data_IF_612702889767
#
_entry.id   IF_612702889767
#
_cell.length_a   1.000
_cell.length_b   1.000
_cell.length_c   1.000
_cell.angle_alpha   90.00
_cell.angle_beta   90.00
_cell.angle_gamma   90.00
#
_symmetry.space_group_name_H-M   'P 1'
#
loop_
_entity.id
_entity.type
_entity.pdbx_description
1 polymer ?
#
# COMPACT_ATOMS: atom_id res chain seq x y z
N UNK A 1 -2.78 -19.59 -11.76
CA UNK A 1 -1.06 -19.53 -10.77
C UNK A 1 -0.19 -21.25 -11.34
N UNK A 2 -1.54 -22.59 -11.27
CA UNK A 2 -0.61 -23.72 -10.66
C UNK A 2 0.48 -23.76 -12.63
N UNK A 3 0.05 -23.26 -13.55
CA UNK A 3 0.53 -23.29 -14.77
C UNK A 3 2.00 -21.87 -14.60
N UNK A 4 2.00 -21.27 -13.84
CA UNK A 4 2.92 -20.31 -13.49
C UNK A 4 3.89 -20.95 -12.78
N UNK A 5 3.91 -21.33 -11.41
CA UNK A 5 4.74 -21.69 -10.95
C UNK A 5 5.12 -23.45 -12.01
N UNK A 6 4.37 -23.82 -12.37
CA UNK A 6 5.24 -25.17 -13.12
C UNK A 6 6.02 -24.52 -14.24
N UNK A 7 6.30 -22.95 -14.94
CA UNK A 7 6.97 -22.47 -15.84
C UNK A 7 8.03 -22.36 -15.32
N UNK A 8 8.00 -22.39 -13.55
CA UNK A 8 9.38 -21.82 -13.04
C UNK A 8 10.06 -22.95 -12.23
N UNK A 9 9.01 -24.29 -11.88
CA UNK A 9 9.41 -25.25 -11.00
C UNK A 9 11.02 -25.42 -10.92
N UNK A 10 11.87 -25.23 -11.72
CA UNK A 10 13.42 -25.44 -11.79
C UNK A 10 14.19 -24.72 -11.05
N UNK A 11 13.35 -23.46 -11.19
CA UNK A 11 14.29 -21.85 -10.85
C UNK A 11 14.73 -21.73 -9.25
N UNK A 12 15.28 -21.22 -9.09
CA UNK A 12 15.76 -20.77 -7.81
C UNK A 12 15.76 -19.48 -7.73
N UNK A 13 14.46 -19.02 -6.14
CA UNK A 13 14.29 -18.02 -6.05
C UNK A 13 15.42 -17.00 -5.88
N UNK A 14 16.25 -15.84 -6.72
CA UNK A 14 16.97 -14.98 -6.41
C UNK A 14 16.69 -13.42 -6.57
N UNK A 15 17.05 -12.53 -6.07
CA UNK A 15 17.00 -11.09 -6.09
C UNK A 15 17.98 -10.61 -6.95
N UNK A 16 18.31 -11.33 -8.20
CA UNK A 16 19.35 -10.83 -9.46
C UNK A 16 18.73 -11.59 -10.78
N UNK A 17 17.64 -10.40 -11.00
CA UNK A 17 17.19 -10.21 -12.00
C UNK A 17 16.73 -9.04 -12.36
N UNK A 18 15.99 -8.97 -13.73
CA UNK A 18 15.29 -7.41 -13.69
C UNK A 18 13.82 -7.98 -13.73
N UNK A 19 13.28 -6.37 -12.60
CA UNK A 19 12.36 -6.54 -11.46
C UNK A 19 11.04 -5.83 -12.59
N UNK A 20 11.06 -5.83 -13.69
CA UNK A 20 10.22 -5.26 -14.32
C UNK A 20 9.68 -6.87 -15.40
N UNK A 21 10.33 -7.54 -15.26
CA UNK A 21 10.11 -8.95 -16.04
C UNK A 21 9.18 -10.40 -14.22
N UNK A 22 8.20 -10.61 -15.50
CA UNK A 22 7.49 -11.51 -13.95
C UNK A 22 8.04 -12.67 -13.89
N UNK A 23 8.75 -12.93 -12.35
CA UNK A 23 9.81 -13.71 -12.19
C UNK A 23 8.67 -15.55 -11.32
N UNK A 24 9.78 -16.12 -11.01
CA UNK A 24 8.92 -17.07 -9.60
C UNK A 24 8.68 -16.22 -8.06
N UNK A 25 9.48 -15.30 -7.93
CA UNK A 25 9.38 -14.52 -6.90
C UNK A 25 7.74 -14.13 -7.04
N UNK A 26 7.21 -13.53 -8.20
CA UNK A 26 6.65 -12.36 -8.09
C UNK A 26 4.71 -13.71 -8.41
N UNK A 27 5.63 -14.90 -8.73
CA UNK A 27 4.22 -16.09 -8.46
C UNK A 27 4.37 -16.25 -7.50
N UNK A 28 5.09 -16.51 -6.54
CA UNK A 28 5.08 -17.07 -5.59
C UNK A 28 4.55 -15.52 -4.24
N UNK A 29 4.45 -14.25 -4.41
CA UNK A 29 4.07 -13.27 -3.79
C UNK A 29 2.62 -13.33 -4.44
N UNK A 30 2.01 -13.49 -5.47
CA UNK A 30 0.56 -13.74 -6.02
C UNK A 30 -0.14 -14.68 -5.58
N UNK A 31 0.52 -16.20 -5.35
CA UNK A 31 0.07 -16.95 -4.80
C UNK A 31 -0.46 -17.01 -3.53
N UNK A 32 0.87 -16.62 -2.48
CA UNK A 32 0.46 -16.19 -0.70
C UNK A 32 -0.74 -15.12 -0.81
N UNK A 33 -0.85 -13.94 -1.46
CA UNK A 33 -2.57 -12.88 -1.85
C UNK A 33 -3.50 -13.53 -2.32
N UNK A 34 -3.24 -14.52 -2.78
CA UNK A 34 -4.41 -15.77 -3.41
C UNK A 34 -4.97 -15.84 -2.06
N UNK A 35 -4.04 -17.08 -1.68
CA UNK A 35 -4.63 -17.90 -0.44
C UNK A 35 -4.67 -17.32 0.69
N UNK A 36 -4.21 -16.64 1.36
CA UNK A 36 -4.68 -15.44 2.12
C UNK A 36 -5.82 -14.89 2.04
N UNK A 37 -6.15 -14.38 0.94
CA UNK A 37 -7.58 -13.72 0.54
C UNK A 37 -8.53 -14.64 0.82
N UNK A 38 -8.47 -16.30 0.16
CA UNK A 38 -9.33 -17.23 -0.23
C UNK A 38 -9.43 -17.85 1.23
N UNK A 39 -8.32 -17.66 2.60
CA UNK A 39 -8.53 -18.05 3.38
C UNK A 39 -9.34 -17.53 4.38
N UNK A 40 -9.45 -16.05 4.37
CA UNK A 40 -9.93 -15.11 5.45
C UNK A 40 -11.21 -14.66 4.73
N UNK A 41 -11.42 -14.23 3.51
CA UNK A 41 -13.27 -13.86 2.83
C UNK A 41 -14.14 -14.89 2.78
N UNK A 42 -15.04 -14.21 2.82
CA UNK A 42 -16.10 -15.32 3.03
C UNK A 42 -17.24 -13.88 1.90
N UNK A 43 -17.74 -14.23 0.76
CA UNK A 43 -18.50 -13.61 -0.03
C UNK A 43 -19.37 -14.46 -0.73
N UNK A 44 -20.20 -14.17 -1.61
CA UNK A 44 -21.46 -14.58 -2.27
C UNK A 44 -20.02 -16.03 -2.98
N UNK A 45 -20.48 -17.04 -3.23
CA UNK A 45 -19.99 -17.94 -3.87
C UNK A 45 -18.80 -18.49 -3.58
N UNK A 46 -17.83 -17.82 -2.17
CA UNK A 46 -16.93 -18.78 -1.76
C UNK A 46 -17.22 -18.26 -0.34
N UNK A 47 -16.63 -19.60 0.29
CA UNK A 47 -16.57 -19.55 1.97
C UNK A 47 -15.27 -19.44 2.45
N UNK A 48 -14.56 -18.83 3.62
CA UNK A 48 -13.46 -18.25 3.87
C UNK A 48 -12.78 -20.40 3.58
N UNK A 49 -11.94 -20.27 3.97
CA UNK A 49 -10.70 -21.90 3.77
C UNK A 49 -9.85 -22.52 5.28
N UNK A 50 -10.03 -20.82 5.74
CA UNK A 50 -9.62 -20.82 7.08
C UNK A 50 -7.54 -20.84 6.78
N UNK A 51 -6.84 -22.31 7.79
CA UNK A 51 -5.56 -22.82 8.41
C UNK A 51 -5.17 -23.33 7.00
N UNK A 52 -6.22 -24.28 6.12
CA UNK A 52 -5.95 -24.94 5.02
C UNK A 52 -4.94 -24.17 4.17
N UNK A 53 -5.47 -22.46 3.60
CA UNK A 53 -5.10 -22.05 2.34
C UNK A 53 -4.13 -21.17 3.02
N UNK A 54 -4.16 -20.38 4.59
CA UNK A 54 -2.68 -19.88 5.02
C UNK A 54 -1.62 -20.96 5.11
N UNK A 55 -1.51 -21.84 5.35
CA UNK A 55 -0.74 -22.89 4.99
C UNK A 55 0.08 -23.02 3.73
N UNK A 56 -1.08 -23.25 2.83
CA UNK A 56 -0.24 -23.04 1.03
C UNK A 56 0.34 -21.18 0.88
N UNK A 57 -0.04 -20.46 1.75
CA UNK A 57 0.68 -18.98 1.60
C UNK A 57 1.94 -19.11 2.40
N UNK A 58 1.93 -19.46 3.54
CA UNK A 58 3.16 -19.82 4.18
C UNK A 58 4.10 -20.49 3.79
N UNK A 59 4.02 -21.19 3.11
CA UNK A 59 4.51 -22.33 2.06
C UNK A 59 5.25 -21.39 1.08
N UNK A 60 4.57 -20.79 0.30
CA UNK A 60 4.66 -19.92 -0.98
C UNK A 60 5.74 -18.53 -0.30
N UNK A 61 5.56 -17.94 0.77
CA UNK A 61 6.29 -16.90 1.77
C UNK A 61 7.40 -17.37 1.81
N UNK A 62 7.59 -18.91 2.53
CA UNK A 62 9.22 -19.43 2.93
C UNK A 62 9.77 -19.18 1.79
N UNK A 63 9.12 -19.14 0.43
CA UNK A 63 10.80 -19.40 -0.21
C UNK A 63 11.22 -17.96 -1.02
N UNK A 64 10.14 -16.77 -0.32
CA UNK A 64 10.70 -15.27 -0.71
C UNK A 64 11.44 -14.86 0.39
N UNK A 65 10.97 -15.45 1.91
CA UNK A 65 11.95 -14.65 3.22
C UNK A 65 13.25 -15.36 3.28
N UNK A 66 14.45 -14.37 3.61
CA UNK A 66 15.83 -14.68 3.43
C UNK A 66 16.09 -14.36 2.07
N UNK A 67 15.73 -14.38 0.94
CA UNK A 67 15.98 -14.40 -0.66
C UNK A 67 15.84 -12.42 -0.77
N UNK A 68 15.50 -11.52 -0.13
CA UNK A 68 15.24 -10.25 -0.68
C UNK A 68 15.29 -9.59 1.27
N UNK A 69 16.37 -8.49 0.54
CA UNK A 69 17.04 -7.25 1.61
C UNK A 69 15.83 -6.19 1.54
N UNK A 70 15.45 -5.96 3.14
CA UNK A 70 14.84 -4.59 3.07
C UNK A 70 16.12 -3.04 2.84
N UNK A 71 16.12 -2.36 2.24
CA UNK A 71 17.25 -1.24 1.85
C UNK A 71 17.41 -0.43 3.48
N UNK A 72 18.27 -0.11 3.75
CA UNK A 72 18.22 0.86 5.25
C UNK A 72 17.55 1.84 5.39
N UNK A 73 17.31 2.57 3.99
CA UNK A 73 17.09 4.42 3.28
C UNK A 73 15.52 3.89 2.49
N UNK A 74 14.21 4.17 3.37
CA UNK A 74 12.99 4.03 2.82
C UNK A 74 12.85 4.69 1.19
N UNK A 75 13.93 6.16 1.51
CA UNK A 75 13.52 7.24 0.16
C UNK A 75 13.88 6.00 -1.00
N UNK A 76 15.45 5.67 -0.62
CA UNK A 76 16.15 4.89 -1.91
C UNK A 76 15.08 3.49 -2.51
N UNK A 77 14.34 3.12 -1.53
CA UNK A 77 13.06 1.66 -2.43
C UNK A 77 12.96 2.44 -3.70
N UNK A 78 12.64 4.03 -3.96
CA UNK A 78 11.39 4.31 -4.85
C UNK A 78 12.26 5.20 -5.81
N UNK A 79 13.66 5.45 -5.54
CA UNK A 79 14.65 6.05 -6.25
C UNK A 79 14.93 5.78 -7.79
N UNK A 80 14.67 6.53 -8.70
CA UNK A 80 14.43 5.93 -10.29
C UNK A 80 16.10 5.83 -10.32
N UNK A 81 16.95 6.24 -9.75
CA UNK A 81 18.28 6.02 -10.20
C UNK A 81 18.82 4.41 -9.26
N UNK A 82 17.56 3.92 -8.42
CA UNK A 82 17.73 2.76 -7.79
C UNK A 82 17.03 1.44 -7.95
N UNK A 83 16.47 1.54 -9.31
CA UNK A 83 15.81 1.06 -9.83
C UNK A 83 15.56 -0.84 -9.57
N UNK A 84 15.38 -2.03 -10.11
CA UNK A 84 15.77 -2.83 -9.62
C UNK A 84 16.78 -3.40 -8.17
N UNK A 85 16.47 -2.59 -6.94
CA UNK A 85 17.41 -3.02 -5.79
C UNK A 85 16.82 -4.17 -5.22
N UNK A 86 17.05 -4.57 -4.07
CA UNK A 86 17.11 -5.78 -3.88
C UNK A 86 16.45 -6.21 -2.61
N UNK A 87 15.64 -4.54 -2.57
CA UNK A 87 14.05 -4.81 -2.00
C UNK A 87 13.10 -5.09 -2.80
N UNK A 88 12.98 -4.65 -4.10
CA UNK A 88 11.96 -4.82 -5.12
C UNK A 88 11.62 -6.19 -6.00
N UNK A 89 10.53 -6.77 -5.67
CA UNK A 89 10.26 -8.44 -6.21
C UNK A 89 9.86 -7.93 -7.84
N UNK A 90 9.12 -7.02 -8.16
CA UNK A 90 7.98 -7.24 -8.80
C UNK A 90 7.62 -5.59 -9.44
N UNK A 91 7.68 -4.68 -10.10
CA UNK A 91 7.18 -3.86 -10.53
C UNK A 91 7.01 -3.53 -12.30
N UNK A 92 6.05 -2.13 -12.07
CA UNK A 92 5.65 -1.84 -13.57
C UNK A 92 6.37 -0.36 -14.07
N UNK A 93 7.05 -0.81 -14.82
CA UNK A 93 7.99 0.37 -15.55
C UNK A 93 7.61 1.17 -15.64
N UNK A 94 7.89 2.85 -15.83
CA UNK A 94 7.86 3.93 -16.11
C UNK A 94 9.02 5.09 -16.32
N UNK A 95 8.96 5.54 -17.33
CA UNK A 95 10.17 6.18 -17.74
C UNK A 95 9.85 7.33 -18.70
N UNK A 96 10.87 8.49 -18.81
CA UNK A 96 10.67 9.95 -19.12
C UNK A 96 11.02 9.66 -20.87
N UNK A 97 9.34 10.21 -21.50
CA UNK A 97 9.31 9.66 -23.07
C UNK A 97 8.69 8.75 -23.04
N UNK A 98 8.06 7.57 -22.46
CA UNK A 98 7.75 6.40 -22.95
C UNK A 98 6.17 6.90 -21.83
N UNK A 99 6.05 6.66 -20.34
CA UNK A 99 5.07 6.64 -19.90
C UNK A 99 5.15 7.09 -17.85
N UNK A 100 4.19 7.98 -17.75
CA UNK A 100 4.49 8.84 -16.49
C UNK A 100 3.17 8.28 -15.67
N UNK A 101 3.13 8.18 -14.50
CA UNK A 101 2.31 7.30 -13.25
C UNK A 101 1.65 9.16 -13.07
N UNK A 102 0.58 8.93 -11.86
CA UNK A 102 -0.27 10.02 -11.63
C UNK A 102 0.04 10.20 -9.98
N UNK A 103 1.55 10.49 -9.74
CA UNK A 103 1.89 11.06 -8.93
C UNK A 103 0.97 13.10 -9.04
N UNK A 104 1.15 13.33 -10.14
CA UNK A 104 0.67 14.41 -9.82
C UNK A 104 -0.33 15.09 -9.43
N UNK A 105 -1.64 13.73 -9.10
CA UNK A 105 -2.63 13.99 -8.38
C UNK A 105 -2.76 14.51 -7.08
N UNK A 106 -1.62 14.45 -6.44
CA UNK A 106 -0.85 14.30 -5.12
C UNK A 106 -0.23 15.69 -4.62
N UNK A 107 0.60 16.17 -5.94
CA UNK A 107 1.14 17.10 -5.41
C UNK A 107 0.63 18.54 -6.27
N UNK A 108 0.94 19.57 -5.09
CA UNK A 108 0.54 20.82 -5.26
C UNK A 108 0.88 21.54 -6.73
N UNK A 109 0.26 22.52 -6.78
CA UNK A 109 0.35 23.72 -8.18
C UNK A 109 1.84 24.64 -7.56
N UNK A 110 2.88 24.68 -8.13
CA UNK A 110 3.45 26.04 -7.21
C UNK A 110 3.36 27.51 -7.11
N UNK A 111 2.40 27.82 -8.10
CA UNK A 111 1.57 29.36 -8.03
C UNK A 111 0.73 29.90 -6.58
N UNK A 112 0.35 28.34 -6.08
CA UNK A 112 -0.71 28.24 -5.26
C UNK A 112 -0.47 27.81 -3.94
N UNK A 113 1.02 27.33 -3.88
CA UNK A 113 1.60 26.80 -3.15
C UNK A 113 2.73 28.03 -2.60
N UNK A 114 3.85 27.77 -3.47
CA UNK A 114 5.23 28.52 -2.92
C UNK A 114 4.68 30.16 -2.72
N UNK A 115 5.04 30.36 -1.11
CA UNK A 115 4.80 31.82 -0.75
C UNK A 115 3.45 31.68 -0.31
N UNK A 116 2.72 30.87 0.12
CA UNK A 116 1.65 30.53 0.22
C UNK A 116 1.21 29.79 1.49
N UNK A 117 2.13 29.12 1.94
CA UNK A 117 1.72 28.25 2.70
C UNK A 117 2.77 28.23 3.59
N UNK A 118 3.11 27.60 5.26
CA UNK A 118 3.80 27.79 5.70
C UNK A 118 4.14 25.86 6.35
N UNK A 119 5.80 25.92 6.35
CA UNK A 119 5.98 24.32 6.99
C UNK A 119 6.33 24.35 8.82
N UNK A 120 6.28 22.80 8.78
CA UNK A 120 6.28 22.44 9.89
C UNK A 120 7.49 24.12 10.88
N UNK A 121 8.05 24.46 10.87
CA UNK A 121 8.79 25.73 11.12
C UNK A 121 8.18 27.08 11.49
N UNK A 122 6.62 27.12 10.86
CA UNK A 122 5.96 27.66 10.79
C UNK A 122 6.46 29.18 9.83
N UNK A 123 7.36 29.20 8.91
CA UNK A 123 7.82 29.88 7.94
C UNK A 123 7.18 29.61 6.74
N UNK A 124 7.42 30.69 5.84
CA UNK A 124 6.53 30.50 4.45
C UNK A 124 7.54 29.29 3.88
N UNK A 125 7.15 28.77 3.35
CA UNK A 125 7.60 27.73 1.99
C UNK A 125 8.21 28.70 0.86
N UNK A 126 9.10 29.27 0.86
CA UNK A 126 9.36 30.08 -0.28
C UNK A 126 9.92 29.35 -1.40
N UNK A 127 10.77 28.11 -1.43
CA UNK A 127 10.95 27.72 -2.14
C UNK A 127 10.41 26.13 -2.62
N UNK A 128 10.65 25.81 -4.00
CA UNK A 128 9.73 24.31 -4.80
C UNK A 128 10.79 23.50 -4.86
N UNK A 129 11.15 22.74 -3.47
CA UNK A 129 11.53 21.62 -2.99
C UNK A 129 10.97 20.10 -4.19
N UNK A 130 10.35 20.62 -4.78
CA UNK A 130 9.92 19.36 -5.26
C UNK A 130 9.96 19.48 -6.81
N UNK A 131 10.24 20.45 -7.19
CA UNK A 131 10.82 20.89 -8.70
C UNK A 131 9.18 21.09 -9.51
N UNK A 132 8.41 21.02 -8.87
CA UNK A 132 7.06 20.94 -9.61
C UNK A 132 6.39 22.50 -10.66
N UNK A 133 7.51 23.21 -10.77
CA UNK A 133 7.46 24.66 -11.10
C UNK A 133 7.44 24.06 -13.10
N UNK A 134 6.52 24.20 -14.00
CA UNK A 134 6.46 23.73 -14.97
C UNK A 134 5.82 22.28 -15.66
N UNK A 135 6.35 21.47 -14.08
CA UNK A 135 4.92 20.15 -14.25
C UNK A 135 3.54 20.25 -14.33
N UNK A 136 3.78 20.94 -12.66
CA UNK A 136 2.34 21.03 -11.94
C UNK A 136 2.13 20.01 -11.36
N UNK A 137 1.62 19.96 -10.69
CA UNK A 137 0.36 19.05 -9.63
C UNK A 137 -0.85 19.70 -9.82
N UNK A 138 -1.98 18.43 -10.09
CA UNK A 138 -3.29 19.28 -9.65
C UNK A 138 -3.74 18.91 -8.44
N UNK A 139 -2.95 18.78 -7.32
CA UNK A 139 -3.83 18.14 -5.94
C UNK A 139 -5.50 17.77 -5.92
N UNK A 140 -5.74 16.75 -6.24
CA UNK A 140 -6.64 16.54 -6.10
C UNK A 140 -7.04 15.27 -5.36
N UNK A 141 -6.16 14.83 -4.17
CA UNK A 141 -6.18 14.05 -3.59
C UNK A 141 -5.27 14.54 -2.29
N UNK A 142 -5.40 14.21 -1.03
CA UNK A 142 -4.46 14.54 -0.13
C UNK A 142 -5.08 13.53 1.02
N UNK A 143 -3.94 13.23 2.16
CA UNK A 143 -4.19 12.28 3.37
C UNK A 143 -4.97 13.07 4.46
N UNK A 144 -5.69 12.91 5.43
CA UNK A 144 -5.96 13.47 6.56
C UNK A 144 -5.09 13.34 7.16
N UNK A 145 -5.16 14.60 8.17
CA UNK A 145 -4.83 14.65 9.78
C UNK A 145 -4.59 13.28 10.51
N UNK A 146 -5.45 12.02 10.62
CA UNK A 146 -5.64 11.39 11.72
C UNK A 146 -4.86 10.60 10.63
N UNK A 147 -4.69 10.40 9.14
CA UNK A 147 -3.56 9.46 8.98
C UNK A 147 -2.13 9.55 8.86
N UNK A 148 -1.61 10.62 8.85
CA UNK A 148 -0.05 11.32 8.94
C UNK A 148 0.10 11.59 10.54
N UNK A 149 -0.59 11.73 11.37
CA UNK A 149 -0.42 11.56 12.67
C UNK A 149 -0.72 10.35 13.54
N UNK A 150 -0.65 8.79 12.70
CA UNK A 150 -0.77 8.04 13.28
C UNK A 150 0.63 7.17 12.87
N UNK A 151 1.44 8.33 12.45
CA UNK A 151 3.04 8.10 12.21
C UNK A 151 3.49 8.58 13.82
N UNK A 152 4.35 8.10 14.07
CA UNK A 152 5.37 8.56 15.31
C UNK A 152 6.58 9.47 14.53
N UNK A 153 7.03 10.53 15.57
CA UNK A 153 7.67 11.53 14.84
C UNK A 153 9.41 10.64 14.82
N UNK A 154 9.46 9.44 15.22
CA UNK A 154 10.83 8.81 15.20
C UNK A 154 10.57 8.08 13.97
N UNK A 155 9.07 7.93 13.50
CA UNK A 155 8.99 7.06 12.16
C UNK A 155 10.02 7.82 10.98
N UNK A 156 10.86 7.46 10.38
CA UNK A 156 11.86 8.18 9.30
C UNK A 156 10.65 7.86 7.80
N UNK A 157 10.03 7.06 7.95
CA UNK A 157 8.56 6.68 6.49
C UNK A 157 7.69 8.21 6.84
N UNK A 158 7.19 9.05 7.25
CA UNK A 158 6.53 10.16 7.88
C UNK A 158 7.14 11.39 6.62
N UNK A 159 8.23 11.34 7.24
CA UNK A 159 8.99 12.70 6.38
C UNK A 159 9.65 12.54 4.93
N UNK A 160 10.16 11.01 4.58
CA UNK A 160 9.76 10.55 3.08
C UNK A 160 8.83 10.70 2.38
N UNK A 161 7.23 10.20 2.78
CA UNK A 161 6.29 9.90 2.76
C UNK A 161 5.56 11.70 2.22
N UNK A 162 5.99 12.40 3.36
CA UNK A 162 4.70 13.23 3.08
C UNK A 162 5.56 14.72 3.52
N UNK A 163 4.85 15.73 3.13
CA UNK A 163 5.48 17.49 2.94
C UNK A 163 4.07 17.87 3.48
N UNK A 164 4.76 17.92 4.98
CA UNK A 164 3.35 18.88 5.84
C UNK A 164 3.17 20.83 5.97
N UNK A 165 2.39 21.34 5.71
CA UNK A 165 2.13 22.36 5.03
C UNK A 165 0.96 23.07 6.18
N UNK A 166 0.95 24.13 6.68
CA UNK A 166 -0.15 24.76 7.18
C UNK A 166 -0.67 26.26 6.46
N UNK A 167 -1.57 26.49 6.19
CA UNK A 167 -2.24 27.58 5.39
C UNK A 167 -2.49 29.01 6.10
N UNK A 168 -2.66 28.80 7.67
CA UNK A 168 -2.64 29.91 8.83
C UNK A 168 -1.55 30.12 9.35
N UNK A 169 -1.36 30.66 10.14
CA UNK A 169 -0.11 31.31 11.25
C UNK A 169 -0.34 30.25 12.53
N UNK A 170 -1.32 29.94 12.96
CA UNK A 170 -1.88 29.34 13.76
C UNK A 170 -2.48 27.25 13.10
N UNK A 171 -0.59 26.56 13.98
CA UNK A 171 -0.84 25.46 13.60
C UNK A 171 -2.09 24.38 14.10
N UNK A 172 -3.33 24.57 13.66
CA UNK A 172 -4.49 23.90 13.95
C UNK A 172 -4.81 22.96 12.91
N UNK A 173 -5.75 21.96 13.64
CA UNK A 173 -6.16 20.94 12.54
C UNK A 173 -6.59 21.34 10.90
N UNK A 174 -7.73 22.56 11.54
CA UNK A 174 -8.36 23.32 10.23
C UNK A 174 -7.07 23.90 9.19
N UNK A 175 -5.95 24.27 9.58
CA UNK A 175 -5.03 24.36 8.69
C UNK A 175 -4.06 23.48 8.27
N UNK A 176 -4.02 22.68 8.53
CA UNK A 176 -3.02 21.44 8.29
C UNK A 176 -3.41 20.82 6.73
N UNK A 177 -2.23 20.50 5.94
CA UNK A 177 -2.42 19.76 4.81
C UNK A 177 -1.13 18.74 5.09
N UNK A 178 -0.84 18.07 4.08
CA UNK A 178 0.19 17.22 3.92
C UNK A 178 0.30 16.73 2.26
N UNK A 179 1.04 16.63 1.95
CA UNK A 179 1.55 16.32 0.47
C UNK A 179 1.99 14.90 0.23
N UNK A 180 1.45 13.83 -0.26
CA UNK A 180 2.01 13.17 -0.92
C UNK A 180 3.76 13.07 -1.70
N UNK A 181 4.75 12.58 -1.24
CA UNK A 181 5.49 13.08 -2.08
C UNK A 181 6.81 11.80 -2.46
N UNK A 182 5.69 10.77 -1.65
CA UNK A 182 6.94 9.28 -1.79
C UNK A 182 7.02 8.58 -3.33
N UNK A 183 8.04 8.91 -3.93
CA UNK A 183 8.28 8.51 -5.17
C UNK A 183 7.81 8.88 -6.56
N UNK A 184 7.96 10.01 -6.59
CA UNK A 184 7.45 11.02 -7.27
C UNK A 184 8.00 11.45 -8.29
N UNK A 185 9.25 10.87 -8.92
CA UNK A 185 9.65 10.33 -9.86
C UNK A 185 10.95 11.16 -9.82
N UNK A 186 11.74 11.39 -11.17
CA UNK A 186 13.16 12.40 -11.49
C UNK A 186 13.22 13.59 -11.58
N UNK A 187 14.12 14.42 -12.13
CA UNK A 187 14.12 15.66 -12.18
C UNK A 187 14.84 15.48 -13.52
N UNK A 188 14.38 16.14 -14.70
CA UNK A 188 15.07 16.17 -16.11
C UNK A 188 16.14 17.05 -16.02
N UNK A 189 17.07 17.36 -17.36
CA UNK A 189 18.13 18.29 -17.51
C UNK A 189 17.59 19.65 -17.76
N UNK A 190 16.03 19.94 -18.01
CA UNK A 190 15.49 21.70 -17.76
C UNK A 190 14.84 21.30 -16.60
N UNK A 191 15.24 20.41 -15.24
CA UNK A 191 14.97 20.61 -13.84
C UNK A 191 13.32 20.69 -13.64
N UNK A 192 12.53 19.82 -14.50
CA UNK A 192 11.52 19.56 -14.54
C UNK A 192 11.43 18.15 -13.91
N UNK A 193 10.32 18.07 -12.68
CA UNK A 193 9.88 17.02 -12.24
C UNK A 193 9.11 16.26 -13.52
N UNK A 194 9.73 14.72 -13.43
CA UNK A 194 8.87 13.75 -14.62
C UNK A 194 8.05 12.33 -13.51
N UNK A 195 7.42 12.36 -13.96
CA UNK A 195 6.48 11.15 -12.68
C UNK A 195 7.00 9.78 -13.07
N UNK A 196 8.22 9.26 -13.28
CA UNK A 196 8.94 8.10 -14.03
C UNK A 196 9.23 7.21 -12.77
N UNK A 197 8.73 7.55 -11.97
CA UNK A 197 8.76 6.43 -10.44
C UNK A 197 8.16 4.83 -11.13
N UNK A 198 8.79 3.93 -10.97
CA UNK A 198 8.10 2.49 -11.05
C UNK A 198 7.16 2.54 -10.28
N UNK A 199 5.83 1.59 -10.73
CA UNK A 199 4.93 1.42 -9.55
C UNK A 199 5.00 -0.21 -9.34
N UNK A 200 5.85 0.04 -7.91
CA UNK A 200 5.89 -1.20 -7.36
C UNK A 200 4.78 -2.21 -6.82
N UNK A 201 4.60 -3.56 -7.59
CA UNK A 201 3.30 -4.16 -7.45
C UNK A 201 3.74 -5.22 -5.99
N UNK A 202 5.44 -5.88 -5.80
CA UNK A 202 5.30 -6.66 -4.90
C UNK A 202 6.88 -6.09 -4.04
N UNK A 203 7.51 -6.26 -2.99
CA UNK A 203 8.76 -5.84 -2.21
C UNK A 203 8.91 -6.30 -1.23
N UNK A 204 9.69 -6.79 -0.46
CA UNK A 204 10.41 -7.39 0.83
C UNK A 204 9.19 -6.95 1.83
N UNK A 205 9.36 -5.99 2.32
CA UNK A 205 8.31 -5.39 3.18
C UNK A 205 6.80 -6.15 3.15
N UNK A 206 6.38 -6.32 1.72
CA UNK A 206 4.95 -6.78 1.74
C UNK A 206 4.80 -8.50 2.34
N UNK A 207 6.19 -9.08 1.72
CA UNK A 207 6.12 -10.43 2.04
C UNK A 207 6.67 -10.47 3.77
N UNK A 208 7.22 -9.89 4.30
CA UNK A 208 7.31 -9.64 5.80
C UNK A 208 6.18 -9.33 5.97
N UNK A 209 5.12 -8.37 5.57
CA UNK A 209 3.80 -8.39 6.43
C UNK A 209 3.05 -9.05 5.89
N UNK A 210 3.08 -9.81 5.06
CA UNK A 210 1.78 -10.75 4.59
C UNK A 210 2.35 -12.46 5.32
N UNK A 211 3.28 -12.19 5.59
CA UNK A 211 4.11 -13.63 6.46
C UNK A 211 3.37 -13.37 8.10
N UNK A 212 3.96 -11.35 8.34
CA UNK A 212 3.14 -11.55 9.89
C UNK A 212 1.53 -11.84 10.08
N UNK A 213 0.97 -11.66 9.12
CA UNK A 213 -0.78 -11.88 9.22
C UNK A 213 -0.73 -13.31 9.24
N UNK A 214 -0.44 -14.17 7.94
CA UNK A 214 -0.38 -15.83 7.63
C UNK A 214 0.07 -16.40 9.23
N UNK A 215 1.41 -15.59 10.15
CA UNK A 215 1.89 -16.56 11.42
C UNK A 215 1.17 -15.97 12.41
N UNK A 216 -0.12 -14.91 12.35
CA UNK A 216 -0.93 -14.42 13.23
C UNK A 216 -2.03 -15.44 13.06
N UNK A 217 -3.13 -15.91 11.50
CA UNK A 217 -3.74 -16.40 11.38
C UNK A 217 -3.48 -17.95 11.72
N UNK A 218 -2.50 -18.37 12.30
CA UNK A 218 -1.95 -19.89 12.01
C UNK A 218 -1.81 -20.14 13.84
N UNK A 219 -2.13 -18.80 14.02
CA UNK A 219 -1.65 -18.69 15.95
C UNK A 219 -0.17 -18.64 16.46
N UNK A 220 0.87 -18.56 15.34
CA UNK A 220 2.14 -18.39 15.25
C UNK A 220 2.16 -16.95 15.89
N UNK A 221 3.69 -16.74 16.07
CA UNK A 221 4.37 -15.60 15.90
C UNK A 221 4.40 -14.56 15.13
N UNK A 222 3.75 -13.32 15.35
CA UNK A 222 4.46 -12.73 14.09
C UNK A 222 5.11 -11.20 14.53
N UNK A 223 5.63 -10.82 15.67
CA UNK A 223 6.37 -9.93 16.55
C UNK A 223 7.90 -9.88 15.34
N UNK A 224 8.75 -10.53 15.15
CA UNK A 224 9.42 -10.99 14.13
C UNK A 224 9.64 -10.11 12.98
N UNK A 225 8.50 -10.88 12.20
CA UNK A 225 8.35 -9.85 10.62
C UNK A 225 7.75 -8.42 11.10
N UNK A 226 6.84 -8.03 11.70
CA UNK A 226 6.90 -6.78 12.02
C UNK A 226 8.25 -6.32 12.29
N UNK A 227 8.43 -6.59 13.21
CA UNK A 227 10.05 -6.32 13.46
C UNK A 227 10.84 -5.94 13.01
N UNK A 228 11.17 -6.37 11.91
CA UNK A 228 12.05 -6.24 10.88
C UNK A 228 11.64 -5.05 10.62
N UNK A 229 10.38 -4.60 9.52
CA UNK A 229 9.50 -3.47 8.82
C UNK A 229 10.19 -2.18 10.00
N UNK A 230 9.86 -2.34 11.07
CA UNK A 230 9.90 -0.93 11.99
C UNK A 230 11.30 -1.18 12.33
N UNK A 231 12.02 -1.91 12.63
CA UNK A 231 13.82 -1.86 12.32
C UNK A 231 14.10 -0.81 11.36
N UNK A 232 13.55 -1.08 10.54
CA UNK A 232 14.00 0.01 9.09
C UNK A 232 13.74 1.18 9.17
N UNK A 233 11.61 1.36 9.79
CA UNK A 233 11.90 2.49 9.55
C UNK A 233 12.46 3.55 11.03
N UNK A 234 12.69 2.87 12.01
CA UNK A 234 12.90 4.04 12.91
C UNK A 234 14.49 3.87 12.99
N UNK A 235 15.32 3.16 12.28
CA UNK A 235 16.63 3.52 12.52
C UNK A 235 17.33 2.98 14.11
N UNK A 236 17.99 4.07 14.26
CA UNK A 236 18.85 4.01 15.35
C UNK A 236 17.91 4.58 16.85
N UNK A 237 16.53 4.54 16.45
CA UNK A 237 15.46 5.75 17.47
C UNK A 237 14.87 3.64 17.85
N UNK A 238 14.70 2.63 17.18
CA UNK A 238 14.32 1.45 17.13
C UNK A 238 13.42 1.01 18.76
N UNK A 239 14.58 1.19 19.29
CA UNK A 239 14.52 0.85 20.76
C UNK A 239 12.94 1.87 21.75
N UNK A 240 12.28 0.34 22.53
CA UNK A 240 10.98 1.33 22.78
C UNK A 240 10.03 1.10 21.47
N UNK A 241 10.46 0.72 20.29
CA UNK A 241 9.18 0.89 19.75
C UNK A 241 8.92 -0.70 18.81
N UNK A 242 9.65 -1.68 19.74
CA UNK A 242 9.23 -2.84 18.98
C UNK A 242 7.56 -2.90 19.69
N UNK A 243 6.86 -4.03 18.50
CA UNK A 243 6.03 -4.94 18.60
C UNK A 243 6.17 -6.39 19.36
N UNK A 244 5.10 -7.00 20.35
CA UNK A 244 4.64 -7.24 20.54
C UNK A 244 3.47 -8.27 20.52
N UNK A 245 3.71 -9.70 20.01
CA UNK A 245 2.19 -10.13 20.26
C UNK A 245 1.36 -9.81 21.02
N UNK A 246 -0.04 -9.95 20.46
CA UNK A 246 -1.07 -9.54 21.49
C UNK A 246 -2.40 -10.81 21.31
N UNK A 247 -3.34 -10.12 21.22
CA UNK A 247 -4.63 -11.39 20.48
C UNK A 247 -4.93 -11.25 19.63
N UNK A 248 -5.33 -12.41 18.61
CA UNK A 248 -5.51 -12.40 17.20
C UNK A 248 -6.28 -10.92 16.26
N UNK A 249 -6.90 -10.53 17.01
CA UNK A 249 -7.50 -8.87 16.14
C UNK A 249 -6.52 -7.77 16.46
N UNK A 250 -5.55 -7.78 17.99
CA UNK A 250 -4.88 -6.74 18.11
C UNK A 250 -3.22 -6.78 16.74
N UNK A 251 -3.29 -8.56 16.91
CA UNK A 251 -1.94 -8.38 15.69
C UNK A 251 -2.67 -7.85 14.25
N UNK A 252 -3.80 -8.46 14.22
CA UNK A 252 -4.41 -7.68 12.56
C UNK A 252 -4.91 -5.97 12.41
N UNK A 253 -4.82 -5.99 13.49
CA UNK A 253 -5.02 -4.41 13.39
C UNK A 253 -3.81 -3.68 13.54
N UNK A 254 -2.70 -4.07 14.40
CA UNK A 254 -1.13 -3.43 14.64
C UNK A 254 -0.29 -4.33 13.48
N UNK A 255 -0.71 -5.16 12.10
CA UNK A 255 -0.23 -4.93 10.91
C UNK A 255 -0.67 -4.42 10.04
N UNK A 256 -2.18 -4.67 9.91
CA UNK A 256 -2.68 -3.46 9.31
C UNK A 256 -2.33 -1.85 9.11
N UNK A 257 -2.24 -1.38 10.39
CA UNK A 257 -1.40 -0.20 10.42
C UNK A 257 -0.13 0.18 10.42
N UNK A 258 0.64 -1.28 10.12
CA UNK A 258 2.00 -0.66 10.02
C UNK A 258 2.04 -1.27 8.11
N UNK A 259 1.22 -1.76 7.46
CA UNK A 259 1.26 -1.85 6.09
C UNK A 259 0.67 -0.43 5.86
N UNK A 260 -0.30 0.23 6.94
CA UNK A 260 -0.69 1.43 5.88
C UNK A 260 0.27 2.94 5.78
N UNK A 261 1.27 2.55 6.76
CA UNK A 261 2.29 2.91 6.82
C UNK A 261 3.62 3.05 5.78
N UNK A 262 3.57 1.99 5.69
CA UNK A 262 4.71 1.07 4.86
C UNK A 262 4.30 1.18 3.18
N UNK A 263 3.06 0.97 3.14
CA UNK A 263 2.89 0.87 1.52
C UNK A 263 1.77 2.22 0.97
N UNK A 264 2.06 3.32 1.48
CA UNK A 264 0.86 4.73 0.90
C UNK A 264 1.41 4.93 -0.39
N UNK A 265 0.05 5.10 -0.98
CA UNK A 265 0.33 4.91 -2.64
C UNK A 265 0.93 3.27 -3.26
N UNK A 266 0.64 2.61 -3.14
CA UNK A 266 1.46 1.30 -3.45
C UNK A 266 -0.11 0.57 -3.51
N UNK A 267 -1.43 1.28 -3.72
CA UNK A 267 -2.84 0.18 -3.46
C UNK A 267 -2.68 -0.99 -2.81
N UNK A 268 -2.08 -1.51 -1.95
CA UNK A 268 -2.27 -2.36 -1.04
C UNK A 268 -3.86 -2.34 -0.11
N UNK A 269 -4.19 -0.94 0.22
CA UNK A 269 -4.64 -1.19 1.29
C UNK A 269 -6.88 -1.58 1.34
N UNK A 270 -7.38 -1.40 0.06
CA UNK A 270 -7.91 -1.95 0.06
C UNK A 270 -8.16 -3.15 0.40
N UNK A 271 -7.24 -3.91 -0.45
CA UNK A 271 -7.16 -5.61 -0.03
C UNK A 271 -6.97 -6.05 1.15
N UNK A 272 -6.14 -5.02 1.83
CA UNK A 272 -5.80 -5.59 3.38
C UNK A 272 -7.15 -5.35 4.07
N UNK A 273 -7.59 -4.20 4.44
CA UNK A 273 -8.86 -4.04 5.37
C UNK A 273 -9.86 -4.90 5.18
N UNK A 274 -10.09 -5.24 3.56
CA UNK A 274 -11.33 -6.57 3.26
C UNK A 274 -10.77 -7.46 3.56
N UNK A 275 -9.40 -8.09 3.83
CA UNK A 275 -8.90 -9.36 4.04
C UNK A 275 -8.99 -9.79 5.13
N UNK A 276 -8.29 -8.92 6.39
CA UNK A 276 -7.71 -8.59 7.71
C UNK A 276 -9.12 -8.64 8.14
N UNK A 277 -9.22 -9.52 9.63
CA UNK A 277 -10.10 -9.41 10.35
C UNK A 277 -10.50 -9.29 11.95
N UNK A 278 -11.66 -8.90 12.71
CA UNK A 278 -11.66 -9.01 13.90
C UNK A 278 -11.32 -10.21 14.30
N UNK A 279 -11.82 -10.20 16.06
CA UNK A 279 -11.80 -11.38 16.71
C UNK A 279 -13.19 -12.05 16.67
N UNK A 280 -13.81 -12.28 15.89
CA UNK A 280 -15.12 -12.92 15.26
C UNK A 280 -14.87 -12.80 13.42
N UNK A 281 -13.59 -13.04 13.27
CA UNK A 281 -13.51 -13.21 11.98
C UNK A 281 -14.62 -12.45 11.03
N UNK A 282 -14.47 -11.02 11.54
CA UNK A 282 -15.50 -10.28 10.39
C UNK A 282 -14.58 -9.31 9.45
N UNK A 283 -14.08 -8.77 8.38
CA UNK A 283 -13.40 -8.34 7.71
C UNK A 283 -13.30 -6.70 8.47
N UNK A 284 -12.00 -6.14 8.52
CA UNK A 284 -11.32 -4.97 9.29
C UNK A 284 -12.64 -3.58 8.29
N UNK A 285 -12.88 -3.88 7.29
CA UNK A 285 -13.70 -2.85 6.48
C UNK A 285 -15.14 -2.61 7.53
N UNK A 286 -15.63 -2.69 8.31
CA UNK A 286 -16.28 -3.08 9.02
C UNK A 286 -16.17 -2.54 10.69
N UNK A 287 -14.73 -2.71 11.06
CA UNK A 287 -14.54 -1.91 11.88
C UNK A 287 -14.01 -0.33 11.80
N UNK A 288 -14.57 0.41 13.45
CA UNK A 288 -13.99 1.79 13.11
C UNK A 288 -12.21 1.62 13.38
N UNK A 289 -11.89 1.04 14.20
CA UNK A 289 -10.35 0.69 14.60
C UNK A 289 -9.86 0.82 13.45
N UNK A 290 -10.39 -0.11 12.13
CA UNK A 290 -9.16 -0.14 10.87
C UNK A 290 -9.28 1.37 10.24
N UNK A 291 -10.17 2.45 10.68
CA UNK A 291 -9.96 3.42 10.17
C UNK A 291 -9.39 4.79 10.24
N UNK A 292 -9.06 6.06 9.24
CA UNK A 292 -9.14 6.94 9.92
C UNK A 292 -9.48 8.21 9.53
N UNK A 293 -10.20 9.13 10.74
CA UNK A 293 -10.37 8.78 12.09
C UNK A 293 -11.10 7.24 12.68
N UNK A 294 -10.91 6.94 13.63
CA UNK A 294 -11.60 5.57 14.28
C UNK A 294 -13.00 5.53 14.87
N UNK A 295 -13.68 6.86 14.15
CA UNK A 295 -15.29 7.08 14.48
C UNK A 295 -16.12 6.37 13.38
N UNK A 296 -15.43 5.61 12.45
CA UNK A 296 -16.60 4.99 11.89
C UNK A 296 -16.08 4.23 10.82
N UNK A 297 -16.61 2.80 10.29
CA UNK A 297 -16.26 2.05 9.92
C UNK A 297 -16.15 2.78 8.26
N UNK A 298 -15.06 1.67 7.15
CA UNK A 298 -15.01 2.09 5.70
C UNK A 298 -16.63 1.75 5.20
N UNK A 299 -17.02 0.55 5.34
CA UNK A 299 -18.45 -0.34 5.00
C UNK A 299 -19.13 -0.25 6.37
N UNK A 300 -20.60 0.27 5.91
CA UNK A 300 -21.80 -1.01 7.25
C UNK A 300 -21.92 -1.73 7.00
N UNK A 301 -22.27 -2.71 8.09
CA UNK A 301 -22.24 -4.14 8.10
C UNK A 301 -23.25 -4.37 7.65
N UNK A 302 -24.74 -3.68 7.24
CA UNK A 302 -25.81 -4.06 6.34
C UNK A 302 -25.24 -3.34 4.84
N UNK A 303 -24.31 -3.47 4.39
CA UNK A 303 -23.57 -3.25 3.25
C UNK A 303 -22.38 -4.17 2.41
N UNK A 304 -22.64 -5.53 3.31
CA UNK A 304 -21.68 -6.22 3.31
C UNK A 304 -20.90 -6.82 1.56
N UNK A 305 -21.92 -6.66 0.31
CA UNK A 305 -21.70 -6.84 -0.96
C UNK A 305 -20.31 -5.98 -1.36
N UNK A 306 -20.64 -4.74 -0.51
CA UNK A 306 -19.42 -3.51 -0.94
C UNK A 306 -18.20 -3.77 -1.08
N UNK A 307 -17.75 -5.16 -0.06
CA UNK A 307 -16.50 -6.12 -0.18
C UNK A 307 -16.61 -6.39 -1.56
N UNK A 308 -16.95 -6.75 -2.60
CA UNK A 308 -16.88 -6.73 -4.07
C UNK A 308 -17.20 -5.52 -4.86
N UNK A 309 -16.48 -5.05 -5.54
CA UNK A 309 -17.09 -3.99 -6.63
C UNK A 309 -17.79 -4.55 -7.41
N UNK A 310 -18.77 -3.92 -7.72
CA UNK A 310 -19.77 -3.47 -9.01
C UNK A 310 -18.98 -3.69 -10.58
N UNK A 311 -19.73 -4.85 -11.19
CA UNK A 311 -18.81 -3.97 -13.12
C UNK A 311 -19.41 -3.44 -13.44
N UNK A 312 -18.46 -2.64 -14.20
CA UNK A 312 -18.78 -1.46 -14.57
C UNK A 312 -20.15 -2.00 -15.85
N UNK A 313 -21.35 -0.79 -15.95
CA UNK A 313 -22.33 -0.63 -16.89
C UNK A 313 -21.73 -0.82 -18.50
N UNK A 314 -21.13 -0.05 -18.51
CA UNK A 314 -20.35 0.01 -20.10
C UNK A 314 -19.95 -1.58 -20.22
N UNK A 315 -18.89 -2.10 -19.36
CA UNK A 315 -18.41 -3.39 -19.93
C UNK A 315 -19.48 -4.51 -19.91
N UNK A 316 -20.64 -4.45 -18.85
CA UNK A 316 -21.81 -5.64 -19.13
C UNK A 316 -22.78 -5.15 -20.58
N UNK A 317 -22.46 -4.42 -20.76
CA UNK A 317 -23.61 -3.70 -21.96
C UNK A 317 -22.36 -4.40 -23.32
N UNK A 318 -21.30 -4.52 -23.26
CA UNK A 318 -20.37 -4.55 -24.36
C UNK A 318 -20.73 -6.16 -24.79
N UNK A 319 -21.03 -7.20 -22.77
CA UNK A 319 -20.78 -8.52 -22.92
C UNK A 319 -22.05 -8.93 -21.92
N UNK A 320 -22.66 -9.51 -23.11
CA UNK A 320 -24.34 -9.87 -22.41
C UNK A 320 -24.30 -11.13 -21.82
N UNK A 321 -23.27 -12.08 -21.60
CA UNK A 321 -22.88 -12.72 -20.61
C UNK A 321 -22.85 -12.87 -18.94
N UNK A 322 -22.07 -11.25 -19.00
CA UNK A 322 -21.92 -11.07 -17.98
C UNK A 322 -23.10 -10.69 -16.77
N UNK A 323 -23.36 -10.72 -15.48
CA UNK A 323 -24.18 -10.75 -14.45
C UNK A 323 -23.48 -9.91 -13.57
N UNK A 324 -24.12 -8.84 -12.96
CA UNK A 324 -23.40 -8.12 -12.04
C UNK A 324 -23.38 -8.63 -10.93
N UNK A 325 -22.43 -8.23 -10.00
CA UNK A 325 -22.08 -8.74 -8.55
C UNK A 325 -23.13 -8.47 -7.78
N UNK A 326 -23.52 -9.64 -6.66
CA UNK A 326 -24.84 -9.74 -6.25
C UNK A 326 -24.63 -8.24 -5.38
N UNK A 327 -25.93 -7.86 -4.89
CA UNK A 327 -26.34 -6.48 -3.86
C UNK A 327 -26.22 -4.99 -4.97
N UNK A 328 -25.66 -5.39 -6.28
CA UNK A 328 -25.49 -4.16 -7.14
C UNK A 328 -26.83 -4.00 -8.36
N UNK A 329 -27.89 -5.06 -7.62
CA UNK A 329 -29.25 -5.26 -8.61
C UNK A 329 -29.77 -3.93 -9.22
N UNK A 330 -29.23 -2.48 -8.73
CA UNK A 330 -29.43 -1.59 -9.30
C UNK A 330 -28.96 -1.01 -10.68
N UNK A 331 -28.13 -1.54 -10.73
CA UNK A 331 -26.91 -1.12 -12.02
C UNK A 331 -27.36 -2.51 -12.95
N UNK A 332 -28.43 -2.24 -13.55
CA UNK A 332 -28.75 -3.10 -14.97
C UNK A 332 -28.17 -2.97 -16.09
N UNK A 333 -28.49 -3.47 -17.06
CA UNK A 333 -27.89 -3.40 -18.82
C UNK A 333 -28.80 -2.16 -18.67
N UNK A 334 -28.76 -1.82 -19.96
CA UNK A 334 -29.55 -0.90 -20.72
C UNK A 334 -30.34 -1.59 -21.43
N UNK A 335 -31.58 -1.61 -21.57
CA UNK A 335 -32.25 -2.24 -22.81
C UNK A 335 -31.30 -1.79 -24.49
N UNK A 336 -31.42 -2.44 -25.33
CA UNK A 336 -31.37 -2.19 -25.96
C UNK A 336 -32.37 -1.21 -27.13
#
# INVERSE_FOLDING_TARGET
IQKSENNYADITVTNSYDKTIWSKAATLMLKAEIYMWAAKVTITGHTATGTTDLKVAQAALNQIIGKFELLSDFENVFSTSNRNNKEIIFTLHFADGEATNWAGQFLYQDALFIGQVKGRDSKRIETDTLNLKGTGGVFRHEYTYDFWSAYDEKDTRRDVTFLEYYTQEDKDLASFGCVMKKGIGSINSNNNRIYDTDIIIYRYADALLMMAEVANGLGESCSTYVNDVRKRAYGDDYAGHEYADGSFEANELAILHERDKEFVWEGKRWFDVVRMQDASHNSLAFSAAANYPSTSSLISTSEKHKLLWPLDISTMNINPLLEQTPGYDTYKKQPE
#
